data_IF_435017921252
#
_entry.id   IF_435017921252
#
_cell.length_a   1.000
_cell.length_b   1.000
_cell.length_c   1.000
_cell.angle_alpha   90.00
_cell.angle_beta   90.00
_cell.angle_gamma   90.00
#
_symmetry.space_group_name_H-M   'P 1'
#
loop_
_entity.id
_entity.type
_entity.pdbx_description
1 polymer ?
#
# COMPACT_ATOMS: atom_id res chain seq x y z
N UNK A 1 34.37 45.21 -34.54
CA UNK A 1 33.14 44.41 -34.79
C UNK A 1 34.22 42.92 -35.07
N UNK A 2 35.19 43.07 -35.48
CA UNK A 2 35.87 41.44 -35.62
C UNK A 2 36.20 40.88 -34.32
N UNK A 3 36.45 41.22 -33.05
CA UNK A 3 36.94 40.85 -31.94
C UNK A 3 35.52 40.42 -31.20
N UNK A 4 34.50 40.99 -31.06
CA UNK A 4 32.98 40.97 -30.78
C UNK A 4 32.44 39.70 -31.78
N UNK A 5 32.49 39.62 -33.33
CA UNK A 5 32.29 38.41 -33.86
C UNK A 5 33.02 36.57 -33.28
N UNK A 6 34.04 37.06 -32.94
CA UNK A 6 34.91 36.05 -32.07
C UNK A 6 34.52 35.68 -31.12
N UNK A 7 34.20 36.85 -30.35
CA UNK A 7 33.66 36.57 -29.02
C UNK A 7 32.70 35.57 -28.77
N UNK A 8 31.61 36.15 -29.64
CA UNK A 8 30.19 35.45 -30.04
C UNK A 8 30.54 33.91 -30.70
N UNK A 9 31.49 33.89 -30.93
CA UNK A 9 31.40 32.56 -31.90
C UNK A 9 32.09 31.62 -31.16
N UNK A 10 33.12 32.16 -30.03
CA UNK A 10 33.68 31.25 -28.96
C UNK A 10 32.56 31.09 -27.92
N UNK A 11 31.47 32.22 -27.47
CA UNK A 11 30.47 32.19 -26.70
C UNK A 11 29.60 30.98 -27.06
N UNK A 12 29.12 30.77 -28.22
CA UNK A 12 27.92 29.52 -29.11
C UNK A 12 28.67 28.52 -29.27
N UNK A 13 29.94 28.05 -29.50
CA UNK A 13 31.11 27.02 -29.67
C UNK A 13 31.38 26.68 -28.65
N UNK A 14 30.91 25.37 -27.94
CA UNK A 14 31.83 25.40 -26.72
C UNK A 14 32.98 24.06 -27.12
N UNK A 15 34.04 24.97 -27.62
CA UNK A 15 35.05 24.72 -28.03
C UNK A 15 35.72 23.29 -26.62
N UNK A 16 35.40 23.74 -25.73
CA UNK A 16 36.13 23.42 -24.27
C UNK A 16 35.79 22.19 -23.91
N UNK A 17 34.34 22.12 -24.31
CA UNK A 17 33.47 20.66 -24.04
C UNK A 17 34.28 19.77 -25.03
N UNK A 18 34.14 20.29 -26.60
CA UNK A 18 34.42 19.11 -27.47
C UNK A 18 35.88 18.91 -27.19
N UNK A 19 36.90 19.55 -26.82
CA UNK A 19 38.81 18.86 -26.48
C UNK A 19 38.80 18.09 -25.81
N UNK A 20 37.61 18.33 -24.54
CA UNK A 20 37.50 17.23 -23.22
C UNK A 20 37.11 16.17 -23.81
N UNK A 21 35.97 16.20 -24.74
CA UNK A 21 34.81 15.16 -25.26
C UNK A 21 36.73 14.15 -26.35
N UNK A 22 36.78 14.59 -27.05
CA UNK A 22 38.48 14.48 -27.95
C UNK A 22 38.77 13.50 -27.10
N UNK A 23 39.64 14.21 -25.89
CA UNK A 23 41.00 13.67 -25.28
C UNK A 23 40.31 12.46 -24.24
N UNK A 24 38.82 12.34 -24.17
CA UNK A 24 38.51 11.48 -23.58
C UNK A 24 37.89 10.19 -24.27
N UNK A 25 38.25 10.11 -25.62
CA UNK A 25 38.02 9.24 -26.32
C UNK A 25 36.39 9.34 -27.01
N UNK A 26 35.93 10.31 -26.68
CA UNK A 26 34.32 10.56 -27.26
C UNK A 26 34.37 11.21 -28.48
N UNK A 27 33.74 10.52 -29.47
CA UNK A 27 33.46 10.87 -30.84
C UNK A 27 32.00 11.83 -31.05
N UNK A 28 32.40 13.09 -30.94
CA UNK A 28 31.21 14.10 -30.62
C UNK A 28 31.78 16.07 -32.16
N UNK A 29 31.16 15.61 -33.11
CA UNK A 29 31.21 16.85 -33.46
C UNK A 29 30.88 18.09 -33.35
N UNK A 30 32.02 19.47 -33.42
CA UNK A 30 31.50 20.64 -32.86
C UNK A 30 30.44 21.02 -33.30
N UNK A 31 29.79 20.75 -35.28
CA UNK A 31 28.40 21.28 -35.16
C UNK A 31 27.18 20.47 -34.12
N UNK A 32 27.16 19.49 -34.23
CA UNK A 32 26.31 18.37 -33.18
C UNK A 32 26.46 19.28 -31.85
N UNK A 33 27.05 19.92 -31.21
CA UNK A 33 27.26 20.53 -29.72
C UNK A 33 26.63 21.61 -29.89
N UNK A 34 26.26 22.47 -31.37
CA UNK A 34 26.19 23.91 -31.53
C UNK A 34 24.41 23.33 -32.15
N UNK A 35 24.30 22.00 -32.33
CA UNK A 35 22.46 22.01 -32.78
C UNK A 35 22.05 21.59 -31.51
N UNK A 36 22.81 20.97 -30.58
CA UNK A 36 22.40 20.41 -29.04
C UNK A 36 21.78 21.39 -28.09
N UNK A 37 22.46 22.82 -28.24
CA UNK A 37 22.42 24.34 -27.87
C UNK A 37 21.55 24.88 -28.53
N UNK A 38 21.06 24.76 -29.79
CA UNK A 38 19.68 25.44 -30.43
C UNK A 38 18.61 24.49 -29.91
N UNK A 39 18.25 23.30 -29.98
CA UNK A 39 17.49 22.53 -29.21
C UNK A 39 17.39 22.69 -27.96
N UNK A 40 18.03 23.68 -26.92
CA UNK A 40 17.67 24.00 -25.64
C UNK A 40 18.21 22.35 -24.61
N UNK A 41 19.37 21.74 -25.44
CA UNK A 41 19.96 20.82 -24.96
C UNK A 41 21.39 20.91 -24.67
N UNK A 42 21.22 21.10 -22.92
CA UNK A 42 22.91 21.58 -22.39
C UNK A 42 24.04 20.32 -22.99
N UNK A 43 24.77 21.11 -23.79
CA UNK A 43 25.71 19.89 -24.30
C UNK A 43 26.82 19.94 -23.13
N UNK A 44 26.68 20.68 -22.21
CA UNK A 44 27.89 19.99 -20.97
C UNK A 44 27.72 18.42 -20.22
N UNK A 45 25.46 18.23 -19.80
CA UNK A 45 25.63 17.32 -19.78
C UNK A 45 25.44 16.29 -20.53
N UNK A 46 25.03 16.09 -21.75
CA UNK A 46 25.37 15.29 -22.84
C UNK A 46 26.53 14.37 -22.95
N UNK A 47 27.56 15.73 -22.97
CA UNK A 47 29.42 15.56 -23.36
C UNK A 47 29.64 14.90 -21.36
N UNK A 48 29.73 15.22 -20.65
CA UNK A 48 29.75 14.77 -19.34
C UNK A 48 29.39 13.16 -19.34
N UNK A 49 28.12 12.53 -19.35
CA UNK A 49 27.47 11.40 -19.65
C UNK A 49 28.23 10.81 -20.53
N UNK A 50 28.89 10.70 -21.57
CA UNK A 50 29.25 10.44 -22.41
C UNK A 50 30.49 10.33 -22.19
N UNK A 51 31.70 11.13 -21.21
CA UNK A 51 32.76 10.24 -21.25
C UNK A 51 32.44 10.09 -19.83
N UNK A 52 31.56 9.77 -18.84
CA UNK A 52 31.92 8.79 -18.06
C UNK A 52 31.25 7.40 -18.47
N UNK A 53 30.06 7.25 -19.18
CA UNK A 53 30.15 5.76 -20.35
C UNK A 53 31.11 5.44 -20.44
N UNK A 54 31.88 6.33 -21.77
CA UNK A 54 32.94 5.70 -22.35
C UNK A 54 34.16 5.34 -21.27
N UNK A 55 34.40 5.85 -20.03
CA UNK A 55 35.53 5.56 -19.08
C UNK A 55 35.04 4.26 -18.68
N UNK A 56 33.62 4.37 -18.65
CA UNK A 56 33.38 2.71 -17.47
C UNK A 56 33.25 1.56 -19.22
N UNK A 57 33.46 1.87 -20.40
CA UNK A 57 33.63 0.96 -21.76
C UNK A 57 32.13 0.52 -21.84
N UNK A 58 31.09 1.73 -21.52
CA UNK A 58 29.83 1.72 -22.60
C UNK A 58 29.96 2.74 -23.58
N UNK A 59 29.65 1.80 -24.54
CA UNK A 59 29.20 3.27 -25.88
C UNK A 59 27.74 3.72 -26.16
N UNK A 60 27.47 4.78 -25.81
CA UNK A 60 26.29 5.15 -25.99
C UNK A 60 26.19 6.17 -27.03
N UNK A 61 24.91 6.51 -27.66
CA UNK A 61 24.69 7.25 -28.73
C UNK A 61 24.37 8.82 -28.37
N UNK A 62 25.23 9.39 -28.65
CA UNK A 62 24.12 11.67 -28.12
C UNK A 62 23.00 11.49 -28.84
N UNK A 63 22.37 10.72 -29.98
CA UNK A 63 21.36 11.35 -30.04
C UNK A 63 19.93 10.91 -28.99
N UNK A 64 20.68 9.63 -28.66
CA UNK A 64 19.83 8.71 -27.84
C UNK A 64 19.46 8.98 -26.47
N UNK A 65 20.90 9.74 -25.71
CA UNK A 65 21.04 10.75 -24.68
C UNK A 65 20.08 11.92 -25.18
N UNK A 66 20.05 13.09 -25.94
CA UNK A 66 19.60 14.22 -26.31
C UNK A 66 17.88 13.95 -26.16
N UNK A 67 17.33 12.91 -27.01
CA UNK A 67 15.90 12.47 -27.21
C UNK A 67 15.90 11.78 -25.71
N UNK A 68 16.18 10.98 -24.87
CA UNK A 68 15.80 10.78 -23.66
C UNK A 68 15.79 12.24 -22.97
N UNK A 69 16.86 13.31 -22.40
CA UNK A 69 17.12 14.45 -22.31
C UNK A 69 15.34 15.66 -22.79
N UNK A 70 15.21 15.54 -24.14
CA UNK A 70 14.28 16.07 -24.64
C UNK A 70 13.18 15.59 -24.37
N UNK A 71 13.04 14.36 -23.71
CA UNK A 71 11.65 13.49 -23.14
C UNK A 71 11.74 13.67 -21.50
N UNK A 72 12.41 14.47 -21.13
CA UNK A 72 12.35 15.21 -19.52
C UNK A 72 12.51 14.13 -18.89
N UNK A 73 13.73 13.07 -19.47
CA UNK A 73 14.21 12.15 -18.58
C UNK A 73 15.50 13.11 -17.94
N UNK A 74 16.21 12.21 -16.60
CA UNK A 74 17.33 12.48 -16.10
C UNK A 74 18.86 11.83 -16.69
N UNK A 75 18.91 12.26 -17.82
CA UNK A 75 20.40 11.42 -18.52
C UNK A 75 21.47 10.98 -17.45
N UNK A 76 21.97 12.42 -16.77
CA UNK A 76 22.66 11.84 -15.46
C UNK A 76 22.74 10.70 -14.95
N UNK A 77 21.11 10.63 -13.99
CA UNK A 77 21.03 9.45 -13.77
C UNK A 77 20.83 7.74 -14.63
N UNK A 78 20.44 8.18 -15.41
CA UNK A 78 20.88 6.84 -16.20
C UNK A 78 21.92 6.48 -16.88
N UNK A 79 23.04 7.61 -16.60
CA UNK A 79 23.84 7.23 -17.23
C UNK A 79 24.93 6.52 -15.97
N UNK A 80 24.85 7.21 -14.78
CA UNK A 80 25.52 6.52 -13.41
C UNK A 80 25.08 5.23 -13.51
N UNK A 81 23.50 5.00 -13.56
CA UNK A 81 22.64 3.87 -13.51
C UNK A 81 23.46 2.66 -14.03
N UNK A 82 23.75 3.04 -15.85
CA UNK A 82 24.08 2.23 -16.64
C UNK A 82 25.48 1.79 -16.14
N UNK A 83 26.46 2.69 -15.69
CA UNK A 83 27.91 2.40 -15.29
C UNK A 83 27.82 1.19 -13.90
N UNK A 84 26.85 1.86 -13.04
CA UNK A 84 26.98 0.71 -11.74
C UNK A 84 26.50 -0.56 -12.55
N UNK A 85 25.46 -0.88 -13.02
CA UNK A 85 24.71 -2.16 -13.57
C UNK A 85 26.40 -2.98 -14.32
N UNK A 86 26.87 -1.93 -15.27
CA UNK A 86 27.88 -2.46 -16.01
C UNK A 86 28.58 -3.21 -14.64
N UNK A 87 29.16 -2.35 -13.99
CA UNK A 87 30.21 -2.66 -13.05
C UNK A 87 29.75 -4.02 -12.12
N UNK A 88 28.55 -4.12 -11.47
CA UNK A 88 28.36 -5.50 -10.97
C UNK A 88 27.59 -6.35 -11.97
N UNK A 89 27.84 -6.48 -13.12
CA UNK A 89 27.63 -7.57 -14.04
C UNK A 89 26.24 -7.73 -14.51
N UNK A 90 25.21 -6.47 -13.99
CA UNK A 90 23.87 -6.68 -13.80
C UNK A 90 23.41 -5.87 -16.02
N UNK A 91 22.72 -6.93 -16.37
CA UNK A 91 22.21 -6.95 -17.71
C UNK A 91 21.52 -5.96 -18.03
N UNK A 92 21.67 -4.30 -17.95
CA UNK A 92 20.89 -3.00 -18.18
C UNK A 92 21.18 -2.29 -19.39
N UNK A 93 19.67 -2.61 -20.19
CA UNK A 93 20.05 -1.87 -21.83
C UNK A 93 19.49 -0.28 -21.04
N UNK A 94 20.05 0.35 -22.35
CA UNK A 94 19.95 1.63 -22.42
C UNK A 94 18.33 2.47 -22.27
N UNK A 95 17.66 1.49 -23.23
CA UNK A 95 16.15 1.63 -23.14
C UNK A 95 15.55 1.51 -22.34
N UNK A 96 15.97 0.09 -21.45
CA UNK A 96 15.24 -0.31 -20.55
C UNK A 96 15.00 1.09 -19.66
N UNK A 97 16.48 1.41 -19.37
CA UNK A 97 17.23 2.71 -18.13
C UNK A 97 16.07 3.80 -18.44
N UNK A 98 16.21 4.37 -19.51
CA UNK A 98 15.15 5.44 -19.75
C UNK A 98 13.81 5.29 -20.23
N UNK A 99 13.29 3.85 -19.90
CA UNK A 99 11.85 3.64 -19.76
C UNK A 99 11.91 3.29 -17.97
N UNK A 100 12.26 3.30 -17.34
CA UNK A 100 12.54 3.39 -15.66
C UNK A 100 12.41 4.94 -15.14
N UNK A 101 13.52 5.55 -15.54
CA UNK A 101 13.22 6.71 -15.71
C UNK A 101 12.11 7.46 -15.93
N UNK A 102 11.85 7.89 -17.54
CA UNK A 102 10.54 7.90 -17.65
C UNK A 102 9.37 7.52 -17.23
N UNK A 103 9.04 6.84 -16.41
CA UNK A 103 7.90 5.80 -15.51
C UNK A 103 8.08 6.53 -14.39
N UNK A 104 9.17 7.62 -13.99
CA UNK A 104 8.71 8.19 -12.85
C UNK A 104 9.98 7.08 -11.48
N UNK A 105 10.92 6.72 -12.08
CA UNK A 105 11.28 5.56 -10.95
C UNK A 105 13.10 5.94 -10.76
N UNK A 106 13.79 6.05 -9.94
CA UNK A 106 15.04 6.14 -9.93
C UNK A 106 15.15 5.25 -10.68
N UNK A 107 16.36 4.88 -11.39
CA UNK A 107 17.11 3.78 -12.23
C UNK A 107 18.14 3.50 -10.92
N UNK A 108 19.31 4.65 -10.78
CA UNK A 108 20.48 4.29 -10.06
C UNK A 108 20.04 3.27 -8.47
N UNK A 109 18.87 4.16 -7.83
CA UNK A 109 18.58 3.36 -6.68
C UNK A 109 17.52 1.92 -6.78
N UNK A 110 17.07 1.88 -7.95
CA UNK A 110 16.98 0.32 -7.85
C UNK A 110 18.02 -0.60 -8.40
N UNK A 111 19.24 0.04 -9.01
CA UNK A 111 20.60 -0.92 -9.53
C UNK A 111 20.97 -1.01 -8.50
N UNK A 112 20.85 0.00 -7.22
CA UNK A 112 21.81 -0.10 -5.78
C UNK A 112 20.88 -1.01 -5.22
N UNK A 113 19.94 -1.17 -4.85
CA UNK A 113 18.89 -2.44 -4.23
C UNK A 113 18.81 -3.26 -5.08
N UNK A 114 19.41 -3.72 -6.46
CA UNK A 114 19.71 -5.01 -7.00
C UNK A 114 20.81 -5.32 -6.61
N UNK A 115 22.24 -4.83 -6.19
CA UNK A 115 23.34 -4.99 -5.30
C UNK A 115 23.03 -5.69 -4.21
N UNK A 116 22.65 -4.53 -3.36
CA UNK A 116 22.64 -4.33 -1.89
C UNK A 116 20.86 -4.37 -1.26
N UNK A 117 20.22 -5.54 -1.26
CA UNK A 117 19.06 -5.43 -0.46
C UNK A 117 18.85 -4.38 0.82
N UNK A 118 17.90 -4.00 0.23
CA UNK A 118 17.03 -3.08 1.27
C UNK A 118 15.93 -3.68 2.58
N UNK A 119 16.33 -3.51 3.55
CA UNK A 119 15.23 -3.86 4.51
C UNK A 119 14.13 -2.99 4.69
N UNK A 120 12.84 -3.56 4.50
CA UNK A 120 11.59 -2.43 4.86
C UNK A 120 10.85 -3.09 6.03
N UNK A 121 10.35 -2.27 6.93
CA UNK A 121 9.83 -3.08 7.98
C UNK A 121 7.78 -3.13 7.48
N UNK A 122 7.54 -3.95 8.43
CA UNK A 122 5.79 -3.69 8.35
C UNK A 122 5.34 -2.80 9.11
N UNK A 123 4.57 -2.32 8.98
CA UNK A 123 3.45 -1.28 10.05
C UNK A 123 2.73 -2.82 11.20
N UNK A 124 2.47 -2.77 11.93
CA UNK A 124 2.29 -3.04 12.72
C UNK A 124 0.52 -3.98 12.39
N UNK A 125 0.85 -5.09 11.85
CA UNK A 125 -0.38 -5.99 11.64
C UNK A 125 -0.85 -6.70 12.69
N UNK A 126 -2.54 -6.70 13.14
CA UNK A 126 -2.85 -7.13 14.21
C UNK A 126 -3.86 -8.29 13.17
N UNK A 127 -3.74 -9.47 14.18
CA UNK A 127 -4.67 -10.45 13.65
C UNK A 127 -4.94 -11.40 14.81
N UNK A 128 -6.30 -11.96 14.32
CA UNK A 128 -7.07 -12.89 15.46
C UNK A 128 -6.86 -14.11 15.51
N UNK A 129 -6.02 -15.17 16.24
CA UNK A 129 -6.13 -16.72 15.86
C UNK A 129 -7.64 -17.23 16.27
N UNK A 130 -7.01 -18.88 15.85
CA UNK A 130 -8.73 -19.58 16.17
C UNK A 130 -9.16 -19.43 17.76
N UNK A 131 -8.56 -19.39 18.47
CA UNK A 131 -8.73 -19.63 19.86
C UNK A 131 -8.74 -17.83 20.45
N UNK A 132 -9.04 -17.45 19.42
CA UNK A 132 -10.08 -15.73 19.96
C UNK A 132 -9.06 -14.56 20.74
N UNK A 133 -7.64 -14.82 19.98
CA UNK A 133 -6.44 -14.30 21.06
C UNK A 133 -5.85 -13.24 19.79
N UNK A 134 -5.89 -12.05 19.82
CA UNK A 134 -4.90 -10.97 18.96
C UNK A 134 -3.58 -11.04 19.12
N UNK A 135 -3.44 -10.96 18.18
CA UNK A 135 -1.38 -10.76 18.14
C UNK A 135 -1.33 -9.42 17.47
N UNK A 136 -0.40 -9.04 17.52
CA UNK A 136 0.15 -8.34 16.76
C UNK A 136 1.73 -8.21 16.56
N UNK A 137 2.09 -8.42 14.96
CA UNK A 137 3.08 -8.90 14.73
C UNK A 137 3.80 -7.84 13.83
N UNK A 138 5.33 -7.60 13.97
CA UNK A 138 5.67 -6.51 12.95
C UNK A 138 6.68 -7.46 12.32
N UNK A 139 7.11 -7.27 11.07
CA UNK A 139 8.32 -8.22 10.30
C UNK A 139 8.94 -6.75 9.41
N UNK A 140 9.95 -7.62 9.64
CA UNK A 140 11.29 -7.41 8.75
C UNK A 140 11.26 -7.59 7.38
N UNK A 141 10.90 -7.20 5.70
CA UNK A 141 11.24 -7.73 4.94
C UNK A 141 12.66 -7.10 4.24
N UNK A 142 12.98 -7.77 3.71
CA UNK A 142 14.20 -8.35 2.97
C UNK A 142 13.81 -8.12 1.51
N UNK A 143 13.88 -6.94 0.65
CA UNK A 143 13.71 -6.83 -0.62
C UNK A 143 15.01 -6.59 -1.54
N UNK A 144 14.89 -6.93 -2.64
CA UNK A 144 16.07 -6.88 -3.56
C UNK A 144 14.80 -6.11 -5.35
N UNK A 145 15.45 -5.05 -5.57
CA UNK A 145 14.73 -4.44 -6.93
C UNK A 145 15.19 -5.48 -8.07
N UNK A 146 13.91 -6.08 -8.46
CA UNK A 146 13.64 -6.55 -9.90
C UNK A 146 14.20 -5.94 -11.03
N UNK A 147 14.74 -5.38 -11.72
CA UNK A 147 15.22 -4.84 -13.05
C UNK A 147 13.86 -4.75 -14.02
N UNK A 148 14.13 -6.23 -14.31
CA UNK A 148 13.18 -6.60 -15.80
C UNK A 148 11.95 -6.45 -15.15
N UNK A 149 11.47 -5.84 -13.74
CA UNK A 149 9.90 -5.47 -13.45
C UNK A 149 9.61 -4.50 -12.92
N UNK A 150 10.46 -3.71 -13.31
CA UNK A 150 11.03 -2.42 -12.82
C UNK A 150 9.90 -1.40 -13.54
N UNK A 151 9.41 -1.48 -14.98
CA UNK A 151 8.64 -1.23 -15.82
C UNK A 151 7.10 -1.83 -15.56
N UNK A 152 6.09 -1.35 -15.04
CA UNK A 152 4.40 -1.83 -15.08
C UNK A 152 4.56 -2.85 -13.41
N UNK A 153 5.90 -2.76 -12.84
CA UNK A 153 5.86 -3.65 -11.59
C UNK A 153 4.93 -2.86 -10.21
N UNK A 154 4.80 -3.30 -9.56
CA UNK A 154 3.47 -3.02 -8.25
C UNK A 154 4.61 -2.46 -7.29
N UNK A 155 4.61 -1.23 -6.54
CA UNK A 155 5.53 -0.54 -5.52
C UNK A 155 5.95 -1.66 -4.50
N UNK A 156 6.85 -0.85 -3.61
CA UNK A 156 6.71 -1.17 -1.97
C UNK A 156 6.30 -1.42 -0.89
N UNK A 157 4.64 -0.68 -1.17
CA UNK A 157 3.22 -0.54 -0.63
C UNK A 157 2.72 -1.87 -0.90
N UNK A 158 2.66 -2.13 -1.97
CA UNK A 158 2.47 -3.41 -2.53
C UNK A 158 2.69 -4.93 -1.89
N UNK A 159 3.99 -4.81 -1.61
CA UNK A 159 5.00 -5.92 -1.10
C UNK A 159 4.52 -6.19 0.04
N UNK A 160 4.26 -4.59 1.01
CA UNK A 160 4.45 -4.71 2.13
C UNK A 160 2.69 -4.96 2.25
N UNK A 161 1.23 -4.24 1.84
CA UNK A 161 0.52 -4.76 2.29
C UNK A 161 -0.03 -6.71 1.76
N UNK A 162 0.70 -7.34 1.03
CA UNK A 162 0.85 -8.21 0.50
C UNK A 162 1.40 -9.39 1.68
N UNK A 163 2.32 -8.57 2.26
CA UNK A 163 3.01 -9.67 3.57
C UNK A 163 2.10 -9.57 4.56
N UNK A 164 1.60 -8.28 4.68
CA UNK A 164 0.33 -8.22 6.04
C UNK A 164 -0.46 -8.72 5.39
N UNK A 165 -1.15 -9.25 4.71
CA UNK A 165 -2.57 -9.90 3.91
C UNK A 165 -1.60 -11.90 4.94
N UNK A 166 -0.83 -12.13 3.94
CA UNK A 166 -0.01 -13.32 4.64
C UNK A 166 0.21 -13.40 6.33
N UNK A 167 0.66 -12.47 6.61
CA UNK A 167 0.33 -12.77 8.20
C UNK A 167 -0.82 -12.70 9.19
N UNK A 168 -1.64 -12.21 8.55
CA UNK A 168 -3.08 -12.52 8.46
C UNK A 168 -3.62 -13.29 8.53
N UNK A 169 -3.51 -14.20 7.48
CA UNK A 169 -3.67 -15.26 6.99
C UNK A 169 -2.86 -16.60 7.52
N UNK A 170 -1.72 -16.39 8.09
CA UNK A 170 -1.24 -17.32 8.69
C UNK A 170 -1.45 -17.66 9.91
N UNK A 171 -1.70 -16.22 10.85
CA UNK A 171 -2.19 -16.17 12.41
C UNK A 171 -3.82 -16.65 12.44
N UNK A 172 -4.28 -16.05 11.26
CA UNK A 172 -5.69 -16.64 11.51
C UNK A 172 -5.88 -17.74 11.35
N UNK A 173 -5.00 -18.44 10.85
CA UNK A 173 -5.08 -20.41 10.22
C UNK A 173 -4.65 -21.37 11.83
N UNK A 174 -3.72 -20.50 12.58
CA UNK A 174 -3.20 -21.26 13.45
C UNK A 174 -4.04 -21.26 14.22
N UNK A 175 -4.34 -22.54 14.97
CA UNK A 175 -5.35 -22.84 16.31
C UNK A 175 -5.62 -22.84 17.24
N UNK A 176 -4.05 -22.10 17.97
CA UNK A 176 -3.82 -20.82 18.91
C UNK A 176 -2.63 -20.34 19.05
N UNK A 177 -3.05 -19.31 19.80
CA UNK A 177 -1.89 -17.59 19.85
C UNK A 177 -0.64 -18.53 20.09
N UNK A 178 -0.15 -19.54 21.00
CA UNK A 178 0.73 -19.99 21.80
C UNK A 178 1.48 -21.00 20.48
N UNK A 179 0.83 -21.77 19.72
CA UNK A 179 1.76 -22.46 18.53
C UNK A 179 2.38 -21.03 17.81
N UNK A 180 1.96 -20.07 17.26
CA UNK A 180 2.58 -18.68 16.98
C UNK A 180 3.41 -18.23 17.49
N UNK A 181 3.36 -18.13 19.02
CA UNK A 181 4.73 -17.64 19.62
C UNK A 181 5.70 -18.86 20.20
N UNK A 182 5.50 -19.50 19.96
CA UNK A 182 6.50 -20.83 19.90
C UNK A 182 7.18 -20.87 18.59
N UNK A 183 6.50 -21.27 16.89
CA UNK A 183 7.46 -20.80 16.13
C UNK A 183 6.71 -19.84 15.35
N UNK A 184 7.48 -18.26 15.28
CA UNK A 184 7.10 -17.51 14.64
C UNK A 184 7.58 -17.13 13.09
N UNK A 185 8.94 -18.25 13.28
CA UNK A 185 9.50 -18.51 11.55
C UNK A 185 8.21 -19.80 10.90
N UNK A 186 7.41 -20.05 11.33
CA UNK A 186 6.31 -21.05 10.11
C UNK A 186 5.60 -19.97 9.67
N UNK A 187 5.37 -18.70 10.01
CA UNK A 187 4.71 -17.81 9.47
C UNK A 187 5.46 -16.77 8.54
N UNK A 188 7.24 -16.43 8.42
CA UNK A 188 7.47 -16.34 7.34
C UNK A 188 7.60 -17.38 6.47
N UNK A 189 7.69 -18.61 6.57
CA UNK A 189 7.76 -19.46 5.52
C UNK A 189 6.73 -19.78 4.81
N UNK A 190 5.17 -20.04 5.41
CA UNK A 190 4.32 -19.79 4.64
C UNK A 190 3.96 -18.57 3.88
N UNK A 191 4.12 -17.30 3.94
CA UNK A 191 4.10 -15.82 3.47
C UNK A 191 5.24 -15.93 2.18
N UNK A 192 6.47 -16.50 2.06
CA UNK A 192 7.31 -16.73 1.55
C UNK A 192 6.68 -17.68 0.72
N UNK A 193 6.13 -18.98 0.96
CA UNK A 193 6.12 -19.93 0.08
C UNK A 193 5.01 -19.33 -1.11
N UNK A 194 3.94 -18.19 -0.48
CA UNK A 194 2.99 -17.78 -1.25
C UNK A 194 3.22 -17.07 -2.28
N UNK A 195 4.57 -16.53 -2.88
CA UNK A 195 5.13 -15.62 -3.87
C UNK A 195 4.39 -14.64 -4.04
N UNK A 196 4.65 -13.90 -2.74
CA UNK A 196 3.87 -12.56 -3.05
C UNK A 196 4.11 -11.37 -3.88
N UNK A 197 5.66 -11.99 -4.29
CA UNK A 197 6.50 -10.77 -5.02
C UNK A 197 5.84 -10.81 -6.70
N UNK A 198 4.87 -11.80 -7.22
CA UNK A 198 4.62 -11.90 -8.21
C UNK A 198 3.65 -10.49 -8.65
N UNK A 199 4.40 -10.20 -9.92
CA UNK A 199 4.10 -8.96 -10.53
C UNK A 199 4.48 -7.31 -9.83
N UNK A 200 5.27 -7.42 -8.91
CA UNK A 200 5.90 -6.34 -8.45
C UNK A 200 7.15 -5.95 -8.80
N UNK A 201 7.32 -5.27 -8.70
CA UNK A 201 8.80 -4.23 -8.92
C UNK A 201 10.25 -4.86 -8.01
N UNK A 202 9.56 -5.72 -6.81
CA UNK A 202 10.79 -6.47 -6.09
C UNK A 202 10.64 -7.80 -5.84
N UNK A 203 11.43 -8.57 -5.65
CA UNK A 203 11.74 -9.93 -4.81
C UNK A 203 12.11 -9.72 -3.35
N UNK A 204 10.91 -10.61 -3.04
CA UNK A 204 11.33 -10.86 -1.30
C UNK A 204 12.07 -12.14 -0.81
N UNK A 205 13.86 -11.40 -0.55
CA UNK A 205 14.48 -12.22 -0.07
C UNK A 205 14.15 -13.42 1.21
N UNK A 206 14.13 -12.41 1.90
CA UNK A 206 13.44 -12.90 3.30
C UNK A 206 12.53 -11.97 3.94
N UNK A 207 11.80 -13.05 5.02
CA UNK A 207 10.59 -12.12 6.03
C UNK A 207 10.72 -12.83 7.19
N UNK A 208 11.39 -11.57 8.07
CA UNK A 208 11.50 -11.78 9.35
C UNK A 208 10.85 -11.49 10.80
N UNK A 209 10.53 -12.30 11.08
CA UNK A 209 8.98 -11.77 12.20
C UNK A 209 9.90 -11.03 13.56
N UNK A 210 10.25 -9.76 13.53
CA UNK A 210 10.76 -9.29 14.53
C UNK A 210 9.98 -9.00 15.98
N UNK A 211 8.78 -8.86 15.88
CA UNK A 211 8.19 -8.71 17.31
C UNK A 211 6.34 -9.20 16.98
N UNK A 212 6.10 -9.90 18.01
CA UNK A 212 5.05 -10.64 17.81
C UNK A 212 4.53 -10.05 19.85
N UNK A 213 3.13 -9.35 19.91
CA UNK A 213 2.68 -8.58 20.91
C UNK A 213 1.55 -9.11 20.99
N UNK A 214 1.09 -9.75 22.15
CA UNK A 214 -0.35 -10.42 22.60
C UNK A 214 -1.32 -9.06 22.84
N UNK A 215 -2.23 -9.40 22.34
CA UNK A 215 -3.26 -8.51 22.46
C UNK A 215 -4.53 -8.55 23.07
N UNK A 216 -5.75 -8.58 22.66
CA UNK A 216 -6.98 -7.97 23.48
C UNK A 216 -7.43 -9.97 22.99
N UNK A 217 -8.18 -10.61 24.11
CA UNK A 217 -9.17 -11.83 24.30
C UNK A 217 -10.09 -11.35 23.66
N UNK A 218 -10.28 -11.22 21.94
CA UNK A 218 -11.44 -10.91 20.93
C UNK A 218 -12.49 -11.55 21.40
N UNK A 219 -12.28 -13.36 21.60
CA UNK A 219 -13.25 -14.10 21.67
C UNK A 219 -14.37 -14.17 23.11
N UNK A 220 -12.99 -13.72 24.55
CA UNK A 220 -13.98 -13.71 25.27
C UNK A 220 -14.72 -11.88 25.27
N UNK A 221 -14.16 -11.25 24.88
CA UNK A 221 -15.12 -9.66 24.65
C UNK A 221 -16.44 -10.44 23.77
N UNK A 222 -16.36 -10.68 22.85
CA UNK A 222 -17.31 -11.39 22.00
C UNK A 222 -18.46 -11.79 22.50
N UNK A 223 -18.28 -13.03 23.67
CA UNK A 223 -19.01 -13.97 24.46
C UNK A 223 -19.59 -12.83 25.66
N UNK A 224 -18.68 -12.11 25.97
CA UNK A 224 -19.29 -10.55 27.20
C UNK A 224 -20.72 -9.98 26.42
N UNK A 225 -20.29 -9.35 25.02
CA UNK A 225 -21.05 -9.09 24.09
C UNK A 225 -22.18 -9.46 23.99
N UNK A 226 -22.16 -10.77 24.08
CA UNK A 226 -23.46 -11.70 23.51
C UNK A 226 -24.13 -11.88 24.74
N UNK A 227 -23.42 -12.03 25.56
CA UNK A 227 -24.24 -12.86 26.73
C UNK A 227 -25.10 -11.52 27.54
N UNK A 228 -24.92 -10.14 27.11
CA UNK A 228 -25.17 -8.88 27.74
C UNK A 228 -26.31 -8.49 26.63
N UNK A 229 -26.33 -8.78 25.52
CA UNK A 229 -27.50 -8.88 24.58
C UNK A 229 -28.27 -9.65 24.74
N UNK A 230 -28.32 -11.04 24.97
CA UNK A 230 -29.10 -11.80 25.68
C UNK A 230 -29.98 -11.28 26.79
N UNK A 231 -29.26 -10.75 27.58
CA UNK A 231 -29.92 -10.64 29.16
C UNK A 231 -31.11 -9.70 28.96
N UNK A 232 -30.49 -8.31 27.75
CA UNK A 232 -31.19 -7.16 27.66
C UNK A 232 -32.72 -7.47 27.34
N UNK A 233 -32.07 -8.37 25.77
CA UNK A 233 -33.43 -8.80 24.87
C UNK A 233 -34.54 -9.93 26.10
N UNK A 234 -33.88 -10.54 27.27
CA UNK A 234 -34.90 -11.52 28.40
C UNK A 234 -35.49 -10.37 29.17
N UNK A 235 -34.49 -9.07 29.56
CA UNK A 235 -35.50 -7.87 29.75
C UNK A 235 -36.47 -7.15 29.55
N UNK A 236 -36.02 -6.87 28.42
CA UNK A 236 -37.11 -6.13 27.38
C UNK A 236 -38.17 -7.37 26.85
N UNK A 237 -38.36 -8.88 26.61
CA UNK A 237 -39.36 -9.55 27.05
C UNK A 237 -39.83 -9.38 28.09
N UNK A 238 -39.52 -9.38 29.30
CA UNK A 238 -40.25 -9.63 30.74
C UNK A 238 -40.94 -8.22 30.77
N UNK A 239 -40.56 -7.47 30.45
CA UNK A 239 -41.24 -5.79 30.52
C UNK A 239 -42.44 -6.05 29.51
N UNK A 240 -42.45 -6.17 28.38
CA UNK A 240 -43.19 -6.69 27.47
C UNK A 240 -44.98 -7.22 27.91
N UNK A 241 -44.26 -8.50 28.89
CA UNK A 241 -45.07 -9.46 29.11
C UNK A 241 -45.60 -8.86 30.64
N UNK A 242 -45.20 -8.53 31.18
CA UNK A 242 -45.47 -7.11 32.19
C UNK A 242 -46.29 -6.11 31.63
N UNK A 243 -45.89 -5.71 31.12
CA UNK A 243 -46.70 -4.64 30.15
C UNK A 243 -47.92 -5.18 30.02
N UNK A 244 -47.86 -5.76 29.28
CA UNK A 244 -49.41 -6.86 28.75
C UNK A 244 -50.09 -7.23 29.89
N UNK A 245 -50.07 -8.04 30.56
CA UNK A 245 -50.57 -8.39 31.84
C UNK A 245 -51.12 -7.07 32.70
N UNK A 246 -50.32 -5.85 33.01
CA UNK A 246 -51.32 -5.00 33.32
C UNK A 246 -52.03 -4.33 32.50
N UNK A 247 -52.06 -4.48 31.15
CA UNK A 247 -53.13 -3.80 30.14
C UNK A 247 -54.48 -4.83 30.18
N UNK A 248 -53.90 -5.99 29.91
CA UNK A 248 -55.09 -7.06 30.04
C UNK A 248 -56.35 -6.66 31.44
N UNK A 249 -55.15 -6.87 32.89
CA UNK A 249 -55.74 -6.74 34.28
C UNK A 249 -56.59 -5.48 33.70
N UNK A 250 -56.34 -4.46 33.19
CA UNK A 250 -57.25 -3.48 33.50
C UNK A 250 -57.99 -3.35 32.30
N UNK A 251 -58.12 -3.74 31.38
CA UNK A 251 -59.10 -4.31 30.48
C UNK A 251 -60.31 -4.83 30.85
N UNK A 252 -60.04 -5.85 31.60
CA UNK A 252 -60.99 -6.79 32.28
C UNK A 252 -61.80 -6.03 33.88
N UNK A 253 -61.05 -5.20 34.37
CA UNK A 253 -61.77 -3.91 35.28
C UNK A 253 -62.38 -3.16 35.02
N UNK A 254 -62.33 -2.95 33.44
CA UNK A 254 -63.19 -2.04 32.70
C UNK A 254 -64.39 -2.59 32.29
N UNK A 255 -64.14 -4.07 31.72
CA UNK A 255 -64.85 -4.82 31.73
C UNK A 255 -66.28 -5.36 32.61
N UNK A 256 -65.36 -4.86 33.41
CA UNK A 256 -66.24 -5.60 34.80
C UNK A 256 -67.38 -4.18 35.67
N UNK A 257 -66.37 -2.98 35.41
CA UNK A 257 -66.71 -1.93 35.39
C UNK A 257 -68.46 -1.53 34.30
N UNK A 258 -67.89 -1.86 33.64
CA UNK A 258 -69.08 -1.85 32.32
C UNK A 258 -70.36 -2.66 32.20
N UNK A 259 -69.80 -4.05 32.89
CA UNK A 259 -70.95 -5.07 33.34
C UNK A 259 -72.19 -4.31 34.32
N UNK A 260 -71.42 -4.44 35.69
CA UNK A 260 -71.89 -3.34 36.64
C UNK A 260 -72.83 -2.39 36.23
N UNK A 261 -72.48 -1.30 35.36
CA UNK A 261 -72.96 -0.31 35.03
C UNK A 261 -74.31 -0.77 34.29
N UNK A 262 -74.33 -1.53 33.73
CA UNK A 262 -75.02 -2.44 32.63
C UNK A 262 -76.17 -2.83 33.83
N UNK A 263 -75.66 -3.45 35.19
CA UNK A 263 -76.63 -4.02 36.02
C UNK A 263 -77.56 -3.10 36.43
N UNK A 264 -76.79 -1.69 36.68
CA UNK A 264 -77.40 -0.79 37.59
C UNK A 264 -78.47 -0.15 36.16
N UNK A 265 -78.21 -0.04 35.29
CA UNK A 265 -79.34 0.20 34.57
C UNK A 265 -80.61 -0.23 34.52
N UNK A 266 -80.12 -1.79 34.49
CA UNK A 266 -81.52 -2.54 34.05
C UNK A 266 -82.11 -2.52 35.54
N UNK A 267 -81.62 -2.65 36.78
CA UNK A 267 -82.36 -2.44 37.80
C UNK A 267 -83.03 -1.05 37.96
N UNK A 268 -82.48 -0.18 37.48
CA UNK A 268 -83.52 1.27 37.41
C UNK A 268 -84.53 1.31 36.35
N UNK A 269 -84.48 0.67 35.51
CA UNK A 269 -85.47 0.67 34.61
C UNK A 269 -86.67 -0.18 35.17
N UNK A 270 -86.53 -1.45 36.19
CA UNK A 270 -87.22 -2.38 37.09
C UNK A 270 -88.47 -1.20 37.43
N UNK A 271 -88.32 -0.50 37.97
CA UNK A 271 -89.34 0.49 38.68
C UNK A 271 -90.29 1.07 38.05
N UNK A 272 -89.42 1.90 36.50
CA UNK A 272 -90.33 2.07 35.67
C UNK A 272 -91.16 1.37 34.64
N UNK A 273 -90.57 0.21 34.33
CA UNK A 273 -91.95 -0.85 33.96
C UNK A 273 -93.11 -0.82 35.03
N UNK A 274 -92.68 -1.26 36.14
CA UNK A 274 -93.63 -1.45 37.33
C UNK A 274 -94.88 -0.27 37.32
N UNK A 275 -94.17 0.44 37.21
CA UNK A 275 -94.98 1.72 37.00
C UNK A 275 -96.05 2.12 35.76
N UNK A 276 -95.42 1.77 34.35
CA UNK A 276 -96.13 1.82 33.26
C UNK A 276 -97.11 0.29 33.57
N UNK A 277 -97.29 -0.85 34.40
CA UNK A 277 -97.90 -1.81 34.34
C UNK A 277 -98.82 -1.50 35.25
N UNK A 278 -98.94 -0.27 35.98
CA UNK A 278 -100.15 -0.15 37.11
C UNK A 278 -101.08 0.86 35.73
#
# INVERSE_FOLDING_TARGET
VSLFAIWLLFYFIPVGLWFSALVSGVRISLLQLVLMRWRKVPPSTIVSSMIESTKAGLTLNPNELEAHYLAGGNVTNVVHALVSAQKANIMLDFKMATAIDLAGRDVFEAVQMSVNPKVINTPPVAAVAKDGIQLIAKARVTVRANIKQLVGGAGEETVLARVGEGIVSSIGSAVSHKVVLENPDSISRVVLDKGLDAGTAFEILSIDIADIDVGKNIGAQLQMDQAQADKNIAQAKAEERRAMAVALEQENRAKAQDARAKVILAEAEVPLAMAEAF
#
